data_IF_384855107758
#
_entry.id   IF_384855107758
#
_cell.length_a   1.000
_cell.length_b   1.000
_cell.length_c   1.000
_cell.angle_alpha   90.00
_cell.angle_beta   90.00
_cell.angle_gamma   90.00
#
_symmetry.space_group_name_H-M   'P 1'
#
loop_
_entity.id
_entity.type
_entity.pdbx_description
1 polymer ?
#
# COMPACT_ATOMS: atom_id res chain seq x y z
N UNK A 1 0.40 32.82 4.95
CA UNK A 1 1.68 32.11 6.01
C UNK A 1 0.74 32.68 7.66
N UNK A 2 0.17 32.10 8.11
CA UNK A 2 -0.57 32.88 9.27
C UNK A 2 0.93 32.69 10.51
N UNK A 3 0.53 33.87 10.72
CA UNK A 3 1.65 34.58 11.59
C UNK A 3 1.74 34.06 12.86
N UNK A 4 1.54 32.84 12.97
CA UNK A 4 1.48 31.87 13.69
C UNK A 4 2.79 30.96 14.06
N UNK A 5 3.51 31.04 14.85
CA UNK A 5 4.54 30.51 15.34
C UNK A 5 4.36 28.76 14.85
N UNK A 6 2.98 28.48 14.95
CA UNK A 6 2.90 26.69 15.00
C UNK A 6 1.71 26.56 14.07
N UNK A 7 1.72 25.43 12.98
CA UNK A 7 0.43 25.19 12.06
C UNK A 7 -0.67 24.13 13.08
N UNK A 8 -1.64 24.69 12.53
CA UNK A 8 -2.94 23.44 13.76
C UNK A 8 -3.99 23.82 12.23
N UNK A 9 -4.75 22.40 12.59
CA UNK A 9 -6.09 22.18 11.52
C UNK A 9 -7.24 22.41 12.24
N UNK A 10 -7.40 22.73 13.86
CA UNK A 10 -8.42 23.71 14.53
C UNK A 10 -8.97 24.58 14.67
N UNK A 11 -10.09 25.38 14.84
CA UNK A 11 -10.56 26.61 14.93
C UNK A 11 -9.92 27.93 15.24
N UNK A 12 -8.52 27.54 15.92
CA UNK A 12 -7.69 28.11 16.39
C UNK A 12 -6.41 28.89 15.34
N UNK A 13 -6.42 27.87 14.34
CA UNK A 13 -5.78 27.66 13.53
C UNK A 13 -6.16 28.24 11.77
N UNK A 14 -7.25 27.86 11.79
CA UNK A 14 -7.91 27.72 10.60
C UNK A 14 -9.61 29.11 10.27
N UNK A 15 -9.64 29.99 11.70
CA UNK A 15 -10.65 30.73 11.54
C UNK A 15 -10.34 32.09 11.61
N UNK A 16 -9.06 32.52 11.32
CA UNK A 16 -8.14 33.67 12.35
C UNK A 16 -8.40 34.43 10.69
N UNK A 17 -8.43 35.92 10.92
CA UNK A 17 -8.27 36.97 9.86
C UNK A 17 -7.31 36.58 8.68
N UNK A 18 -6.42 35.75 8.76
CA UNK A 18 -5.00 35.69 8.09
C UNK A 18 -5.37 34.72 7.38
N UNK A 19 -6.18 33.82 7.37
CA UNK A 19 -6.44 32.24 6.76
C UNK A 19 -6.16 32.46 5.26
N UNK A 20 -4.67 31.70 4.33
CA UNK A 20 -4.88 31.94 3.16
C UNK A 20 -5.51 31.04 2.35
N UNK A 21 -6.88 31.01 1.46
CA UNK A 21 -7.62 30.31 0.44
C UNK A 21 -6.77 29.86 -0.32
N UNK A 22 -5.82 30.32 -0.46
CA UNK A 22 -4.51 29.08 -1.57
C UNK A 22 -4.29 27.90 -0.97
N UNK A 23 -4.21 27.60 0.09
CA UNK A 23 -3.84 26.77 0.82
C UNK A 23 -4.82 25.67 1.10
N UNK A 24 -5.86 26.05 1.14
CA UNK A 24 -7.20 25.35 1.28
C UNK A 24 -8.40 26.33 2.07
N UNK A 25 -9.36 25.67 2.59
CA UNK A 25 -10.77 26.07 3.15
C UNK A 25 -10.21 26.83 4.40
N UNK A 26 -10.61 28.19 4.80
CA UNK A 26 -10.50 28.32 5.93
C UNK A 26 -12.09 27.88 6.62
N UNK A 27 -11.77 28.02 8.01
CA UNK A 27 -12.90 27.85 8.66
C UNK A 27 -13.00 25.97 9.62
N UNK A 28 -13.80 25.73 9.87
CA UNK A 28 -14.21 24.30 9.94
C UNK A 28 -14.19 23.51 8.88
N UNK A 29 -13.19 22.62 8.33
CA UNK A 29 -13.64 21.64 7.47
C UNK A 29 -15.00 20.82 7.63
N UNK A 30 -16.02 21.12 7.12
CA UNK A 30 -17.39 19.88 7.36
C UNK A 30 -16.70 18.36 7.25
N UNK A 31 -16.58 17.56 8.34
CA UNK A 31 -16.18 16.08 8.28
C UNK A 31 -17.41 15.22 8.00
N UNK A 32 -16.91 14.41 7.09
CA UNK A 32 -17.92 13.34 6.49
C UNK A 32 -18.83 12.51 7.50
N UNK A 33 -19.98 12.55 7.25
CA UNK A 33 -20.65 11.47 8.26
C UNK A 33 -21.67 10.42 7.71
N UNK A 34 -21.59 8.90 7.85
CA UNK A 34 -22.57 8.51 7.20
C UNK A 34 -23.07 7.75 8.33
N UNK A 35 -24.37 7.40 8.66
CA UNK A 35 -25.21 7.51 10.16
C UNK A 35 -24.54 5.68 9.73
N UNK A 36 -23.85 5.00 10.17
CA UNK A 36 -23.11 3.63 10.14
C UNK A 36 -23.40 3.12 8.52
N UNK A 37 -22.70 2.28 8.18
CA UNK A 37 -23.14 1.55 6.39
C UNK A 37 -21.58 0.52 6.45
N UNK A 38 -21.32 0.34 5.38
CA UNK A 38 -20.50 -0.50 5.02
C UNK A 38 -19.97 -0.17 3.82
N UNK A 39 -19.34 1.73 3.72
CA UNK A 39 -18.66 2.03 2.28
C UNK A 39 -17.64 2.05 2.01
N UNK A 40 -16.72 1.13 3.44
CA UNK A 40 -15.57 0.58 2.74
C UNK A 40 -15.37 -0.63 2.40
N UNK A 41 -16.24 -1.38 2.31
CA UNK A 41 -16.56 -2.57 2.03
C UNK A 41 -16.53 -2.89 0.13
N UNK A 42 -16.58 -1.51 0.10
CA UNK A 42 -16.47 -1.45 -1.63
C UNK A 42 -15.21 -1.36 -2.15
N UNK A 43 -13.88 -1.16 -1.42
CA UNK A 43 -12.38 -1.52 -1.69
C UNK A 43 -11.76 -2.09 -0.28
N UNK A 44 -11.41 -3.25 -0.35
CA UNK A 44 -10.38 -3.90 0.76
C UNK A 44 -8.81 -4.43 -0.11
N UNK A 45 -7.73 -3.61 0.19
CA UNK A 45 -6.57 -3.61 -0.69
C UNK A 45 -5.74 -4.57 0.09
N UNK A 46 -4.34 -5.01 -0.34
CA UNK A 46 -3.73 -5.60 0.58
C UNK A 46 -2.52 -5.15 -0.35
N UNK A 47 -1.08 -4.73 1.13
CA UNK A 47 0.09 -4.80 0.08
C UNK A 47 0.51 -6.09 0.49
N UNK A 48 1.22 -6.95 -0.30
CA UNK A 48 2.62 -7.89 -0.55
C UNK A 48 3.79 -7.27 -0.76
N UNK A 49 4.76 -7.50 0.19
CA UNK A 49 6.03 -7.27 0.34
C UNK A 49 6.92 -8.15 -0.54
N UNK A 50 7.42 -7.47 -1.47
CA UNK A 50 8.04 -8.83 -2.69
C UNK A 50 9.73 -9.24 -2.20
N UNK A 51 9.90 -8.78 -0.89
CA UNK A 51 10.83 -9.90 0.33
C UNK A 51 10.65 -10.59 1.16
N UNK A 52 9.00 -10.72 1.45
CA UNK A 52 8.54 -11.46 2.28
C UNK A 52 8.74 -12.86 2.31
N UNK A 53 9.45 -13.74 0.79
CA UNK A 53 9.28 -15.21 0.37
C UNK A 53 10.84 -15.24 0.59
N UNK A 54 11.73 -14.54 1.11
CA UNK A 54 13.10 -14.35 1.40
C UNK A 54 13.75 -13.84 2.88
N UNK A 55 12.53 -13.67 3.73
CA UNK A 55 12.91 -13.12 5.33
C UNK A 55 13.33 -14.12 5.85
N UNK A 56 14.29 -13.98 6.53
CA UNK A 56 14.97 -15.08 7.83
C UNK A 56 13.35 -15.92 8.38
N UNK A 57 12.87 -15.76 8.60
CA UNK A 57 11.67 -16.70 9.43
C UNK A 57 10.28 -16.00 8.57
N UNK A 58 9.27 -16.38 8.74
CA UNK A 58 7.98 -16.59 8.46
C UNK A 58 7.92 -15.73 7.11
N UNK A 59 8.41 -16.70 6.37
CA UNK A 59 8.23 -16.66 4.63
C UNK A 59 6.80 -16.60 3.91
N UNK A 60 6.39 -15.45 3.41
CA UNK A 60 5.18 -15.40 2.58
C UNK A 60 5.65 -15.24 0.75
N UNK A 61 5.36 -16.63 0.61
CA UNK A 61 5.21 -16.24 -1.09
C UNK A 61 3.98 -16.09 -1.52
N UNK A 62 4.09 -15.44 -2.62
CA UNK A 62 2.03 -14.89 -3.52
C UNK A 62 1.55 -15.74 -3.13
N UNK A 63 1.26 -17.15 -3.45
CA UNK A 63 0.52 -18.57 -3.65
C UNK A 63 0.75 -18.83 -1.99
N UNK A 64 1.18 -18.43 -1.03
CA UNK A 64 1.04 -18.43 0.26
C UNK A 64 0.08 -17.60 1.35
N UNK A 65 -0.52 -16.30 0.25
CA UNK A 65 -1.77 -15.44 0.53
C UNK A 65 -2.64 -15.46 1.15
N UNK A 66 -3.31 -15.59 2.26
CA UNK A 66 -4.87 -15.33 2.36
C UNK A 66 -5.24 -13.96 1.88
N UNK A 67 -5.83 -14.81 0.52
CA UNK A 67 -7.00 -14.08 -0.46
C UNK A 67 -7.87 -13.07 0.60
N UNK A 68 -8.99 -14.02 0.97
CA UNK A 68 -10.39 -13.41 2.09
C UNK A 68 -10.34 -12.45 2.14
N UNK A 69 -11.27 -11.82 1.64
CA UNK A 69 -11.87 -10.51 1.57
C UNK A 69 -11.31 -9.12 1.11
N UNK A 70 -10.23 -9.71 0.31
CA UNK A 70 -9.52 -8.92 -0.66
C UNK A 70 -10.33 -8.26 -1.79
N UNK A 71 -10.48 -7.21 -2.41
CA UNK A 71 -11.09 -6.89 -3.91
C UNK A 71 -9.54 -6.31 -4.27
N UNK A 72 -8.22 -5.81 -3.89
CA UNK A 72 -7.34 -5.66 -4.66
C UNK A 72 -5.81 -6.22 -3.76
N UNK A 73 -5.44 -6.50 -4.79
CA UNK A 73 -3.45 -7.13 -4.03
C UNK A 73 -2.66 -6.07 -4.54
N UNK A 74 -1.67 -5.03 -4.03
CA UNK A 74 -0.93 -4.41 -4.31
C UNK A 74 0.48 -5.18 -4.09
N UNK A 75 1.33 -5.10 -5.11
CA UNK A 75 2.50 -5.76 -5.47
C UNK A 75 4.23 -4.83 -4.98
N UNK A 76 4.00 -4.53 -3.75
CA UNK A 76 5.10 -3.85 -3.28
C UNK A 76 6.45 -4.10 -3.45
N UNK A 77 7.63 -3.85 -4.02
CA UNK A 77 7.52 -2.80 -5.44
C UNK A 77 8.43 -2.96 -6.49
N UNK A 78 7.92 -2.37 -7.75
CA UNK A 78 8.29 -1.85 -8.58
C UNK A 78 9.25 -0.96 -8.53
N UNK A 79 10.46 -0.49 -8.91
CA UNK A 79 11.04 0.78 -9.25
C UNK A 79 10.90 1.37 -11.00
N UNK A 80 11.80 2.03 -10.96
CA UNK A 80 11.85 2.40 -12.75
C UNK A 80 12.95 3.03 -12.34
N UNK A 81 14.21 2.80 -13.67
CA UNK A 81 15.52 2.99 -14.17
C UNK A 81 15.62 4.69 -14.32
N UNK A 82 16.42 5.73 -13.26
CA UNK A 82 16.45 6.79 -13.30
C UNK A 82 17.33 7.39 -14.51
N UNK A 83 17.54 6.61 -15.36
CA UNK A 83 18.32 7.36 -16.75
C UNK A 83 16.86 7.26 -17.57
N UNK A 84 16.55 6.01 -17.65
CA UNK A 84 15.07 5.70 -19.06
C UNK A 84 13.99 5.89 -18.52
N UNK A 85 13.92 5.89 -17.64
CA UNK A 85 12.02 6.09 -17.01
C UNK A 85 11.68 4.82 -17.39
N UNK A 86 12.53 3.51 -17.72
CA UNK A 86 11.84 2.07 -17.50
C UNK A 86 11.44 1.24 -16.85
N UNK A 87 10.03 0.60 -16.70
CA UNK A 87 10.00 0.16 -15.16
C UNK A 87 10.97 -0.50 -14.74
N UNK A 88 11.29 -1.15 -13.61
CA UNK A 88 12.28 -2.29 -13.43
C UNK A 88 12.38 -3.17 -12.12
N UNK A 89 12.28 -4.04 -11.71
CA UNK A 89 12.48 -4.84 -10.00
C UNK A 89 12.92 -3.55 -9.18
N UNK A 90 12.88 -4.09 -8.25
CA UNK A 90 13.71 -3.43 -6.63
C UNK A 90 14.85 -4.25 -6.50
N UNK A 91 14.62 -5.26 -7.45
CA UNK A 91 15.60 -6.20 -6.97
C UNK A 91 15.22 -7.64 -8.20
N UNK A 92 16.15 -8.65 -8.39
CA UNK A 92 16.11 -9.81 -9.18
C UNK A 92 15.00 -10.75 -8.03
N UNK A 93 14.90 -11.02 -6.86
CA UNK A 93 13.92 -11.85 -6.40
C UNK A 93 12.82 -11.01 -6.60
N UNK A 94 11.99 -9.80 -6.33
CA UNK A 94 11.27 -9.49 -6.87
C UNK A 94 10.60 -9.76 -8.33
N UNK A 95 11.47 -9.70 -9.27
CA UNK A 95 11.44 -9.25 -10.60
C UNK A 95 10.59 -10.86 -11.00
N UNK A 96 11.31 -11.85 -10.18
CA UNK A 96 10.62 -13.53 -10.47
C UNK A 96 9.34 -13.64 -9.64
N UNK A 97 8.67 -12.61 -9.13
CA UNK A 97 7.58 -12.44 -8.35
C UNK A 97 5.92 -12.35 -9.49
N UNK A 98 6.52 -11.21 -10.49
CA UNK A 98 5.15 -10.70 -10.76
C UNK A 98 4.19 -11.72 -11.31
N UNK A 99 4.60 -12.28 -12.30
CA UNK A 99 3.41 -13.35 -13.03
C UNK A 99 3.17 -14.73 -11.34
N UNK A 100 3.81 -14.85 -10.47
CA UNK A 100 3.75 -15.71 -9.55
C UNK A 100 2.23 -14.75 -8.79
N UNK A 101 2.22 -13.73 -8.51
CA UNK A 101 1.81 -12.72 -8.26
C UNK A 101 0.16 -12.72 -8.74
N UNK A 102 0.59 -12.07 -10.11
CA UNK A 102 -0.83 -11.71 -10.89
C UNK A 102 -1.23 -12.87 -11.53
N UNK A 103 -0.89 -14.31 -11.23
CA UNK A 103 -1.92 -15.36 -11.27
C UNK A 103 -2.70 -15.84 -10.08
N UNK A 104 -2.53 -15.09 -8.84
CA UNK A 104 -3.61 -15.09 -8.30
C UNK A 104 -5.46 -14.90 -8.31
N UNK A 105 -5.43 -13.93 -9.23
CA UNK A 105 -6.29 -13.82 -9.80
C UNK A 105 -7.43 -15.09 -10.43
N UNK A 106 -6.95 -16.00 -10.87
CA UNK A 106 -7.23 -17.29 -11.00
C UNK A 106 -7.78 -18.08 -9.56
N UNK A 107 -7.24 -17.82 -8.44
CA UNK A 107 -8.08 -18.25 -7.09
C UNK A 107 -9.16 -17.46 -6.53
N UNK A 108 -8.82 -15.96 -6.73
CA UNK A 108 -10.32 -15.18 -6.12
C UNK A 108 -10.96 -14.65 -7.57
N UNK A 109 -11.94 -14.98 -8.12
CA UNK A 109 -12.62 -14.39 -8.91
C UNK A 109 -12.98 -13.15 -8.39
N UNK A 110 -13.15 -11.80 -9.71
CA UNK A 110 -12.84 -10.36 -9.31
C UNK A 110 -11.79 -9.88 -8.43
N UNK A 111 -11.00 -10.32 -8.12
CA UNK A 111 -9.81 -10.24 -7.22
C UNK A 111 -9.20 -9.38 -8.44
N UNK A 112 -8.33 -8.26 -8.13
CA UNK A 112 -7.38 -7.18 -8.86
C UNK A 112 -6.13 -7.40 -8.27
N UNK A 113 -5.42 -6.80 -9.71
CA UNK A 113 -3.68 -7.38 -8.90
C UNK A 113 -2.85 -5.90 -9.71
N UNK A 114 -2.64 -4.91 -8.41
CA UNK A 114 -1.71 -3.84 -9.17
C UNK A 114 -0.69 -4.11 -8.90
N UNK A 115 0.66 -2.95 -9.10
CA UNK A 115 1.80 -2.35 -9.19
C UNK A 115 1.66 -1.34 -8.69
N UNK A 116 2.51 -1.66 -7.27
CA UNK A 116 2.95 -0.35 -6.63
C UNK A 116 4.43 0.19 -7.11
N UNK A 117 4.29 1.38 -7.61
CA UNK A 117 5.80 1.93 -8.20
C UNK A 117 6.46 2.97 -7.13
N UNK A 118 7.61 2.78 -6.45
CA UNK A 118 8.10 3.84 -5.54
C UNK A 118 8.49 3.10 -4.05
N UNK A 119 7.74 4.00 -3.47
CA UNK A 119 8.33 3.23 -2.03
C UNK A 119 8.86 4.34 -1.19
N UNK A 120 9.04 4.27 0.26
CA UNK A 120 10.05 4.58 1.29
C UNK A 120 11.75 4.89 0.05
N UNK A 121 12.00 3.08 0.09
CA UNK A 121 13.70 3.18 -0.15
C UNK A 121 13.96 3.59 -1.28
N UNK A 122 12.82 4.11 -1.99
CA UNK A 122 13.11 4.56 -3.89
C UNK A 122 13.70 6.27 -3.58
N UNK A 123 13.08 6.71 -2.77
CA UNK A 123 13.52 8.01 -1.95
C UNK A 123 14.90 8.60 -0.98
N UNK A 124 15.02 7.02 -1.03
CA UNK A 124 16.47 7.47 -0.25
C UNK A 124 17.79 7.66 -0.22
N UNK A 125 18.94 8.14 -0.02
CA UNK A 125 20.32 8.66 -0.77
C UNK A 125 21.00 7.39 -1.31
N UNK A 126 20.55 8.44 -2.57
CA UNK A 126 21.01 7.27 -3.81
C UNK A 126 21.20 7.61 -4.90
N UNK A 127 21.24 6.66 -6.17
CA UNK A 127 20.83 7.10 -7.65
C UNK A 127 19.22 7.33 -8.03
N UNK A 128 18.55 6.70 -7.31
CA UNK A 128 17.00 7.13 -7.03
C UNK A 128 16.56 7.91 -6.65
N UNK A 129 17.50 8.89 -5.62
CA UNK A 129 16.77 9.93 -4.74
C UNK A 129 15.75 11.17 -5.49
N UNK A 130 16.45 11.50 -6.69
CA UNK A 130 15.42 12.33 -7.41
C UNK A 130 14.67 11.95 -8.74
N UNK A 131 14.46 10.50 -8.62
CA UNK A 131 14.15 10.07 -10.10
C UNK A 131 12.98 10.31 -10.65
N UNK A 132 11.90 10.17 -9.61
CA UNK A 132 10.53 10.69 -9.32
C UNK A 132 10.56 12.53 -9.64
N UNK A 133 10.85 13.16 -9.27
CA UNK A 133 11.19 14.34 -9.63
C UNK A 133 11.48 14.72 -11.52
N UNK A 134 12.79 13.83 -11.36
CA UNK A 134 13.28 14.23 -13.04
C UNK A 134 11.94 13.44 -14.08
N UNK A 135 11.33 12.48 -13.39
CA UNK A 135 10.99 11.92 -14.53
C UNK A 135 9.50 12.49 -14.64
N UNK A 136 9.07 13.52 -13.77
CA UNK A 136 7.97 13.93 -13.68
C UNK A 136 8.14 15.22 -14.52
N UNK A 137 9.44 16.12 -14.35
CA UNK A 137 9.56 17.63 -14.61
C UNK A 137 9.49 17.32 -16.33
N UNK A 138 9.24 16.84 -16.93
CA UNK A 138 8.92 16.49 -18.57
C UNK A 138 7.93 16.28 -19.12
N UNK A 139 7.64 16.51 -20.21
CA UNK A 139 5.88 15.59 -20.99
C UNK A 139 7.58 14.37 -21.75
N UNK A 140 8.31 14.79 -22.19
CA UNK A 140 8.86 13.43 -22.61
C UNK A 140 9.86 12.29 -21.72
N UNK A 141 9.69 12.57 -20.50
CA UNK A 141 10.05 11.34 -19.36
C UNK A 141 8.82 10.74 -18.95
N UNK A 142 7.81 11.93 -18.66
CA UNK A 142 6.83 11.26 -18.53
C UNK A 142 5.76 10.12 -19.28
N UNK A 143 6.14 10.61 -20.24
CA UNK A 143 5.62 9.41 -22.10
C UNK A 143 6.80 8.56 -21.76
N UNK A 144 7.88 8.36 -21.72
CA UNK A 144 8.81 7.41 -21.57
C UNK A 144 8.42 6.28 -20.29
N UNK A 145 7.74 6.92 -19.03
CA UNK A 145 7.83 6.08 -17.68
C UNK A 145 6.19 5.39 -18.26
N UNK A 146 4.94 5.88 -18.48
CA UNK A 146 3.98 5.88 -19.32
C UNK A 146 4.13 4.65 -19.97
N UNK A 147 4.94 5.13 -21.62
CA UNK A 147 5.01 4.12 -22.28
C UNK A 147 5.71 2.32 -21.32
N UNK A 148 6.84 2.82 -20.99
CA UNK A 148 7.42 1.51 -20.59
C UNK A 148 6.26 0.89 -19.17
N UNK A 149 5.34 1.70 -18.12
CA UNK A 149 4.34 1.03 -17.15
C UNK A 149 3.91 0.25 -18.12
N UNK A 150 2.75 0.98 -19.28
CA UNK A 150 1.58 0.21 -19.90
C UNK A 150 2.60 -0.84 -20.09
N UNK A 151 3.32 -1.33 -21.31
CA UNK A 151 4.09 -2.11 -21.53
C UNK A 151 4.22 -3.29 -20.27
N UNK A 152 5.12 -2.47 -19.36
CA UNK A 152 4.86 -3.56 -18.24
C UNK A 152 3.77 -3.97 -17.48
N UNK A 153 2.45 -3.23 -17.42
CA UNK A 153 1.30 -4.08 -17.15
C UNK A 153 0.87 -5.03 -17.77
N UNK A 154 1.11 -4.50 -19.33
CA UNK A 154 0.60 -5.63 -20.21
C UNK A 154 1.71 -7.22 -20.31
N UNK A 155 2.58 -7.25 -19.94
CA UNK A 155 3.45 -7.95 -19.97
C UNK A 155 3.16 -8.96 -18.85
N UNK A 156 3.07 -8.58 -17.72
CA UNK A 156 3.12 -9.37 -16.42
C UNK A 156 1.20 -9.15 -15.84
N UNK A 157 0.36 -8.72 -16.32
CA UNK A 157 -0.91 -8.69 -16.73
C UNK A 157 -1.40 -8.24 -15.00
N UNK A 158 -0.70 -6.85 -14.88
CA UNK A 158 -1.54 -6.38 -13.61
C UNK A 158 -2.52 -5.50 -14.37
N UNK A 159 -3.65 -5.21 -13.00
CA UNK A 159 -5.00 -4.31 -13.60
C UNK A 159 -4.66 -3.23 -13.65
N UNK A 160 -3.67 -2.35 -12.83
CA UNK A 160 -3.59 -1.00 -12.09
C UNK A 160 -1.80 -1.07 -12.02
N UNK A 161 -2.14 0.43 -11.54
CA UNK A 161 -0.69 0.78 -10.58
C UNK A 161 -1.18 1.91 -9.66
N UNK A 162 -0.53 1.49 -8.48
CA UNK A 162 -0.54 2.44 -7.29
C UNK A 162 0.91 3.53 -7.08
N UNK A 163 0.88 4.63 -7.41
CA UNK A 163 1.80 5.75 -7.23
C UNK A 163 2.32 5.51 -5.50
N UNK A 164 3.64 5.03 -5.42
CA UNK A 164 3.82 5.70 -4.30
C UNK A 164 5.15 6.17 -4.52
N UNK A 165 4.90 7.78 -3.85
CA UNK A 165 6.01 8.99 -4.30
C UNK A 165 6.39 9.49 -2.90
N UNK A 166 7.00 9.12 -2.51
CA UNK A 166 7.64 9.46 -0.89
C UNK A 166 8.58 10.54 -0.68
N UNK A 167 8.54 11.95 -0.79
CA UNK A 167 7.21 12.85 -1.37
C UNK A 167 7.92 13.79 -2.25
N UNK A 168 6.73 14.27 -3.38
CA UNK A 168 7.21 15.47 -4.25
C UNK A 168 7.18 16.40 -3.31
N UNK A 169 8.01 17.54 -3.77
CA UNK A 169 8.53 18.34 -3.28
C UNK A 169 8.76 18.74 -1.86
N UNK A 170 9.07 17.17 -1.41
CA UNK A 170 9.82 17.29 0.00
C UNK A 170 11.68 17.39 -0.10
N UNK A 171 12.14 18.18 0.34
CA UNK A 171 14.00 18.28 0.57
C UNK A 171 14.68 17.11 0.68
N UNK A 172 13.87 16.70 2.20
CA UNK A 172 14.78 15.58 2.63
C UNK A 172 14.24 14.37 2.08
N UNK A 173 14.25 14.30 1.23
CA UNK A 173 13.62 13.06 -0.21
C UNK A 173 13.45 13.10 -1.58
N UNK A 174 14.81 14.23 -1.79
CA UNK A 174 14.62 14.59 -2.63
C UNK A 174 13.87 15.55 -3.99
N UNK A 175 12.88 15.88 -3.21
CA UNK A 175 11.75 16.38 -4.11
C UNK A 175 12.14 17.74 -4.08
N UNK A 176 11.41 18.30 -5.83
CA UNK A 176 11.46 19.42 -5.77
C UNK A 176 10.23 20.43 -5.47
N UNK A 177 10.24 21.91 -5.90
CA UNK A 177 9.31 22.87 -5.98
C UNK A 177 8.21 22.55 -6.94
N UNK A 178 8.44 21.97 -8.02
CA UNK A 178 7.87 21.87 -8.94
C UNK A 178 7.38 20.66 -9.38
N UNK A 179 7.53 19.80 -7.95
CA UNK A 179 7.00 18.32 -7.99
C UNK A 179 5.09 18.55 -8.09
N UNK A 180 4.75 19.11 -7.51
CA UNK A 180 3.22 19.31 -7.01
C UNK A 180 2.53 19.75 -8.34
N UNK A 181 2.71 20.70 -9.29
CA UNK A 181 2.10 21.02 -10.57
C UNK A 181 2.44 19.33 -11.39
N UNK A 182 3.55 19.33 -11.74
CA UNK A 182 4.58 18.22 -12.26
C UNK A 182 3.26 16.69 -12.33
N UNK A 183 3.37 16.45 -10.71
CA UNK A 183 2.37 15.59 -10.16
C UNK A 183 1.17 15.21 -10.76
N UNK A 184 0.25 16.81 -10.97
CA UNK A 184 -0.77 16.78 -11.24
C UNK A 184 -0.88 16.31 -13.25
N UNK A 185 0.00 16.58 -13.62
CA UNK A 185 0.42 16.48 -15.23
C UNK A 185 0.55 14.82 -15.50
N UNK A 186 1.54 14.62 -14.31
CA UNK A 186 1.47 13.49 -14.90
C UNK A 186 0.50 11.74 -14.08
N UNK A 187 -0.56 12.32 -13.55
CA UNK A 187 -1.64 11.49 -13.73
C UNK A 187 -2.77 11.87 -14.55
N UNK A 188 -2.69 12.96 -15.04
CA UNK A 188 -3.60 13.34 -16.41
C UNK A 188 -3.44 12.94 -17.50
N UNK A 189 -1.70 12.84 -17.78
CA UNK A 189 -1.27 12.21 -18.73
C UNK A 189 -1.29 10.41 -18.84
N UNK A 190 -1.33 9.65 -17.09
CA UNK A 190 -1.79 8.53 -17.19
C UNK A 190 -3.06 8.23 -17.82
N UNK A 191 -4.44 9.16 -16.81
CA UNK A 191 -5.18 8.83 -17.04
C UNK A 191 -5.96 8.92 -18.48
N UNK A 192 -4.80 9.31 -19.78
CA UNK A 192 -5.34 9.81 -20.63
C UNK A 192 -4.75 8.91 -21.52
N UNK A 193 -3.41 7.96 -21.05
CA UNK A 193 -2.58 7.10 -21.36
C UNK A 193 -3.94 5.49 -21.00
N UNK A 194 -4.49 5.41 -19.98
CA UNK A 194 -4.45 4.29 -19.79
C UNK A 194 -6.12 3.83 -20.33
N UNK A 195 -7.07 5.30 -19.88
CA UNK A 195 -8.57 5.23 -20.54
C UNK A 195 -8.87 4.22 -19.73
N UNK A 196 -9.93 3.34 -20.02
CA UNK A 196 -10.60 2.65 -19.15
C UNK A 196 -9.71 1.02 -18.61
N UNK A 197 -8.92 0.77 -19.09
CA UNK A 197 -8.27 -0.42 -19.38
C UNK A 197 -7.40 -0.77 -18.22
N UNK A 198 -6.74 0.45 -18.01
CA UNK A 198 -5.84 0.14 -16.21
C UNK A 198 -6.32 1.25 -14.88
N UNK A 199 -6.28 1.01 -13.54
CA UNK A 199 -6.43 1.82 -12.88
C UNK A 199 -5.41 2.45 -12.27
N UNK A 200 -5.58 3.59 -11.52
CA UNK A 200 -4.71 4.37 -11.24
C UNK A 200 -5.06 4.77 -9.58
N UNK A 201 -4.12 4.71 -8.52
CA UNK A 201 -3.71 4.81 -7.54
C UNK A 201 -2.59 5.63 -6.97
N UNK A 202 -3.12 6.09 -5.64
CA UNK A 202 -1.79 6.60 -4.96
C UNK A 202 -1.78 6.73 -3.40
N UNK A 203 -0.88 6.89 -3.04
CA UNK A 203 -0.18 7.03 -1.91
C UNK A 203 -0.15 8.37 -1.00
N UNK A 204 -0.88 8.50 0.09
CA UNK A 204 -0.31 9.83 0.79
C UNK A 204 -0.52 9.44 2.08
N UNK A 205 0.60 10.90 2.68
CA UNK A 205 1.27 10.66 3.80
C UNK A 205 -0.31 11.16 4.51
N UNK A 206 -0.36 10.96 5.71
CA UNK A 206 -1.48 11.31 6.57
C UNK A 206 -0.56 12.73 7.05
N UNK A 207 0.50 13.26 7.77
CA UNK A 207 1.21 14.54 8.07
C UNK A 207 1.11 15.32 7.04
N UNK A 208 0.92 17.10 7.27
CA UNK A 208 0.60 18.30 6.96
C UNK A 208 2.23 18.21 5.89
N UNK A 209 3.58 18.05 6.55
CA UNK A 209 4.36 18.29 6.79
C UNK A 209 4.38 17.28 5.37
N UNK A 210 4.16 16.54 4.57
CA UNK A 210 4.62 15.64 3.15
C UNK A 210 2.87 16.26 2.38
N UNK A 211 2.15 16.46 3.33
CA UNK A 211 0.56 16.49 2.38
C UNK A 211 0.97 17.49 1.81
N UNK A 212 1.27 18.73 1.87
CA UNK A 212 1.55 20.18 1.58
C UNK A 212 2.16 20.02 0.30
N UNK A 213 2.90 19.71 0.11
CA UNK A 213 3.03 19.48 -1.63
C UNK A 213 2.39 18.80 -2.77
N UNK A 214 1.32 18.28 -2.10
CA UNK A 214 -0.06 17.39 -2.98
C UNK A 214 -1.43 18.40 -3.51
N UNK A 215 -1.11 18.99 -4.85
CA UNK A 215 -2.27 19.60 -5.23
C UNK A 215 -3.63 18.35 -5.30
N UNK A 216 -3.99 17.65 -3.97
CA UNK A 216 -5.24 16.74 -4.15
C UNK A 216 -6.57 17.25 -5.48
N UNK A 217 -7.06 18.81 -5.34
CA UNK A 217 -7.56 18.86 -6.20
C UNK A 217 -7.57 18.84 -7.38
N UNK A 218 -6.16 19.11 -7.87
CA UNK A 218 -5.90 19.14 -9.27
C UNK A 218 -5.81 17.63 -9.70
N UNK A 219 -5.35 16.30 -8.62
CA UNK A 219 -5.26 15.05 -9.18
C UNK A 219 -6.40 14.30 -8.81
N UNK A 220 -7.13 14.41 -8.09
CA UNK A 220 -8.24 13.45 -7.74
C UNK A 220 -9.33 12.82 -8.53
N UNK A 221 -9.33 13.76 -9.86
CA UNK A 221 -10.19 13.23 -11.35
C UNK A 221 -9.86 12.37 -12.12
N UNK A 222 -8.32 12.40 -11.72
CA UNK A 222 -7.50 11.40 -12.41
C UNK A 222 -6.93 10.29 -11.76
N UNK A 223 -7.41 10.23 -10.58
CA UNK A 223 -6.68 8.57 -10.17
C UNK A 223 -7.92 8.23 -9.21
N UNK A 224 -8.45 7.07 -9.34
CA UNK A 224 -9.23 6.00 -8.70
C UNK A 224 -9.63 5.84 -7.23
N UNK A 225 -8.54 6.20 -6.40
CA UNK A 225 -8.67 6.64 -4.83
C UNK A 225 -6.87 6.63 -4.71
N UNK A 226 -7.19 7.56 -3.17
CA UNK A 226 -6.07 7.59 -2.67
C UNK A 226 -5.57 6.62 -1.76
N UNK A 227 -4.80 6.11 -1.46
CA UNK A 227 -4.90 5.17 -0.44
C UNK A 227 -3.62 5.81 0.90
N UNK A 228 -4.53 6.23 1.66
CA UNK A 228 -3.57 6.91 3.22
C UNK A 228 -3.43 6.55 4.01
N UNK A 229 -1.86 6.18 4.20
CA UNK A 229 -0.95 5.59 5.23
C UNK A 229 -1.53 6.10 5.96
N UNK A 230 -2.18 5.69 7.14
CA UNK A 230 -3.05 6.23 8.07
C UNK A 230 -2.25 5.66 9.18
N UNK A 231 -0.78 5.31 9.46
CA UNK A 231 0.16 4.43 10.27
C UNK A 231 1.71 5.53 9.93
N UNK A 232 2.58 4.93 11.21
CA UNK A 232 3.85 5.36 10.88
C UNK A 232 3.64 7.00 11.42
N UNK A 233 2.58 7.41 12.43
CA UNK A 233 2.32 8.48 12.71
C UNK A 233 3.30 9.18 13.94
N UNK A 234 4.03 7.91 14.45
CA UNK A 234 5.08 8.10 15.66
C UNK A 234 6.26 7.27 15.62
N UNK A 235 7.39 7.27 15.76
CA UNK A 235 8.47 6.16 15.40
C UNK A 235 9.78 6.62 16.34
N UNK A 236 10.89 6.20 16.19
CA UNK A 236 12.30 6.78 16.63
C UNK A 236 12.22 7.67 15.93
N UNK A 237 12.17 8.39 14.98
CA UNK A 237 12.71 9.49 14.42
C UNK A 237 11.65 10.59 15.27
N UNK A 238 10.96 10.49 16.17
CA UNK A 238 10.30 11.39 16.53
C UNK A 238 11.16 12.14 17.80
N UNK A 239 11.98 11.57 18.17
CA UNK A 239 13.49 12.00 19.11
C UNK A 239 13.90 12.99 18.56
N UNK A 240 14.05 13.43 17.44
CA UNK A 240 15.24 14.13 16.61
C UNK A 240 13.93 15.45 16.67
N UNK A 241 12.55 15.46 16.41
CA UNK A 241 11.74 16.28 16.34
C UNK A 241 11.67 17.34 17.67
N UNK A 242 11.85 18.75 17.71
CA UNK A 242 11.40 19.68 17.90
C UNK A 242 10.23 19.84 18.97
N UNK A 243 9.80 19.42 18.28
CA UNK A 243 8.10 19.31 18.23
C UNK A 243 7.73 18.06 19.31
N UNK A 244 8.01 17.21 18.55
CA UNK A 244 7.39 15.74 19.40
C UNK A 244 7.61 15.32 20.19
N UNK A 245 9.31 14.87 20.36
CA UNK A 245 10.34 14.52 21.27
C UNK A 245 10.30 12.96 21.86
N UNK A 246 11.25 12.59 22.42
CA UNK A 246 11.65 11.19 22.73
C UNK A 246 9.90 10.55 23.33
N UNK A 247 8.88 10.62 23.13
CA UNK A 247 7.83 10.24 24.05
C UNK A 247 7.09 9.45 23.32
N UNK A 248 7.34 7.94 24.11
CA UNK A 248 6.26 6.75 23.30
C UNK A 248 5.18 7.38 23.08
N UNK A 249 4.35 6.68 21.67
CA UNK A 249 3.12 7.08 21.16
C UNK A 249 2.66 6.04 20.27
N UNK A 250 1.23 5.69 19.83
CA UNK A 250 0.91 4.63 18.89
C UNK A 250 1.18 5.34 17.72
N UNK A 251 1.79 4.45 17.03
CA UNK A 251 2.12 4.68 15.36
C UNK A 251 0.56 4.87 14.62
N UNK A 252 -0.76 4.50 15.19
CA UNK A 252 -2.06 4.67 14.46
C UNK A 252 -2.88 4.72 14.81
N UNK A 253 -3.00 6.20 15.91
CA UNK A 253 -3.73 6.40 16.94
C UNK A 253 -5.27 7.06 15.75
N UNK A 254 -5.95 6.42 16.06
CA UNK A 254 -7.60 7.10 15.35
C UNK A 254 -7.67 8.11 15.26
N UNK A 255 -7.71 9.27 16.60
CA UNK A 255 -7.70 10.88 17.09
C UNK A 255 -6.45 11.35 16.05
N UNK A 256 -5.37 10.96 15.77
CA UNK A 256 -4.72 11.99 15.03
C UNK A 256 -4.89 11.57 13.39
N UNK A 257 -5.47 10.24 13.12
CA UNK A 257 -6.04 10.21 12.13
C UNK A 257 -6.95 10.52 11.95
N UNK A 258 -8.07 11.27 12.27
CA UNK A 258 -9.62 11.54 12.09
C UNK A 258 -8.67 13.43 11.86
N UNK A 259 -7.68 13.92 12.47
CA UNK A 259 -6.82 15.24 12.43
C UNK A 259 -6.11 15.24 10.88
N UNK A 260 -5.77 14.14 10.38
CA UNK A 260 -5.07 13.46 9.04
C UNK A 260 -6.30 13.80 8.01
N UNK A 261 -7.07 13.20 8.31
CA UNK A 261 -8.17 13.29 7.49
C UNK A 261 -8.99 14.63 7.15
N UNK A 262 -8.95 15.67 8.48
CA UNK A 262 -9.56 17.36 7.78
C UNK A 262 -8.59 18.21 7.20
N UNK A 263 -7.08 17.52 6.64
CA UNK A 263 -6.07 17.87 5.95
C UNK A 263 -6.79 17.66 4.18
N UNK A 264 -7.53 16.70 4.45
CA UNK A 264 -7.83 15.98 2.87
C UNK A 264 -9.39 16.92 2.83
N UNK A 265 -10.17 16.76 3.90
CA UNK A 265 -11.55 17.84 3.51
C UNK A 265 -11.45 18.99 3.66
N UNK A 266 -10.47 19.70 3.76
CA UNK A 266 -9.79 21.01 3.65
C UNK A 266 -9.69 21.11 2.13
N UNK A 267 -8.86 20.09 1.81
CA UNK A 267 -8.55 20.42 0.21
C UNK A 267 -9.37 19.62 -0.55
N UNK A 268 -10.84 19.35 -0.57
CA UNK A 268 -11.75 19.38 -0.43
C UNK A 268 -11.81 17.79 -1.43
N UNK A 269 -11.14 17.11 -1.16
CA UNK A 269 -11.66 15.46 -1.37
C UNK A 269 -12.47 14.67 -1.24
N UNK A 270 -13.07 13.72 -2.17
CA UNK A 270 -14.38 13.23 -2.13
C UNK A 270 -13.84 11.73 -1.03
N UNK A 271 -14.95 12.04 0.10
CA UNK A 271 -14.57 10.50 0.92
C UNK A 271 -14.49 9.75 0.17
N UNK A 272 -15.64 8.86 -0.50
CA UNK A 272 -15.19 7.73 -1.41
C UNK A 272 -14.34 7.64 -2.19
N UNK A 273 -13.27 8.30 -2.24
CA UNK A 273 -11.98 7.91 -2.79
C UNK A 273 -10.77 8.27 -1.86
N UNK A 274 -11.58 7.99 -0.53
CA UNK A 274 -10.12 7.83 0.64
C UNK A 274 -10.32 6.41 0.66
N UNK A 275 -9.36 5.37 0.58
CA UNK A 275 -9.23 4.47 1.48
C UNK A 275 -8.01 4.45 2.51
N UNK A 276 -8.79 4.35 3.65
CA UNK A 276 -7.74 4.14 4.93
C UNK A 276 -7.11 2.93 5.25
N UNK A 277 -5.29 3.43 5.32
CA UNK A 277 -4.64 2.29 5.72
C UNK A 277 -4.35 1.65 7.43
N UNK A 278 -4.11 0.97 7.23
CA UNK A 278 -4.19 -0.11 8.58
C UNK A 278 -2.62 -1.06 8.65
N UNK A 279 -1.81 -0.59 9.53
CA UNK A 279 -0.50 -1.27 9.76
C UNK A 279 -0.68 -2.19 10.52
N UNK A 280 -0.26 -3.46 10.07
CA UNK A 280 -0.21 -4.82 10.31
C UNK A 280 0.96 -5.08 10.95
N UNK A 281 1.65 -4.37 11.88
CA UNK A 281 3.02 -4.50 12.27
C UNK A 281 2.88 -3.22 13.83
N UNK A 282 3.69 -3.13 14.46
CA UNK A 282 3.81 -1.94 15.42
C UNK A 282 5.58 -1.41 15.65
N UNK A 283 5.08 -0.37 15.57
CA UNK A 283 6.09 0.71 16.01
C UNK A 283 6.50 -0.25 17.60
N UNK A 284 7.93 0.16 18.02
CA UNK A 284 8.19 -0.46 19.05
C UNK A 284 9.39 0.36 19.64
N UNK A 285 9.54 0.51 21.21
CA UNK A 285 10.48 0.99 21.45
C UNK A 285 10.90 0.72 23.25
N UNK A 286 12.04 1.26 23.57
CA UNK A 286 13.04 0.76 24.50
C UNK A 286 12.33 1.90 25.50
N UNK A 287 11.58 1.40 26.73
CA UNK A 287 11.81 2.69 27.97
C UNK A 287 12.91 3.12 28.10
N UNK A 288 13.16 4.38 28.48
CA UNK A 288 13.54 4.92 29.41
C UNK A 288 13.67 4.77 30.71
N UNK A 289 12.27 4.50 31.27
CA UNK A 289 11.60 4.55 32.80
C UNK A 289 11.01 3.15 32.30
N UNK A 290 11.15 1.89 32.91
CA UNK A 290 10.64 1.08 32.80
C UNK A 290 9.10 0.98 33.37
N UNK A 291 8.97 1.91 34.38
CA UNK A 291 8.01 2.26 35.47
C UNK A 291 6.99 2.76 34.53
N UNK A 292 7.24 3.76 33.51
CA UNK A 292 6.75 4.83 32.89
C UNK A 292 6.04 4.03 31.38
N UNK A 293 5.44 3.29 31.00
CA UNK A 293 4.57 2.83 29.76
C UNK A 293 3.52 3.19 29.28
N UNK A 294 2.57 3.93 30.00
CA UNK A 294 1.93 4.51 29.62
C UNK A 294 1.93 5.71 28.27
N UNK A 295 1.07 5.92 27.04
CA UNK A 295 2.18 6.75 26.24
C UNK A 295 0.21 8.09 25.81
N UNK A 296 1.25 8.67 27.30
CA UNK A 296 0.21 10.25 27.15
C UNK A 296 1.01 11.75 27.58
N UNK A 297 2.66 11.35 26.87
CA UNK A 297 2.97 12.44 26.46
C UNK A 297 4.39 12.66 27.40
N UNK A 298 4.64 12.00 28.28
CA UNK A 298 5.25 11.89 29.63
C UNK A 298 6.14 10.73 29.31
N UNK A 299 6.03 10.05 29.18
CA UNK A 299 7.10 8.47 29.04
C UNK A 299 8.20 8.74 28.04
N UNK A 300 9.19 8.88 28.17
CA UNK A 300 10.41 8.24 27.05
C UNK A 300 10.57 7.17 26.70
N UNK A 301 11.40 6.87 25.59
CA UNK A 301 11.82 6.19 25.00
C UNK A 301 13.56 6.63 24.99
N UNK A 302 14.16 5.23 25.37
CA UNK A 302 15.73 5.73 24.36
C UNK A 302 16.20 5.29 23.35
N UNK A 303 14.99 4.50 22.60
CA UNK A 303 15.39 3.70 21.20
C UNK A 303 14.58 3.47 20.75
N UNK A 304 14.60 2.47 19.24
CA UNK A 304 13.71 1.24 18.86
C UNK A 304 13.69 0.30 19.83
N UNK A 305 13.10 -0.74 20.07
CA UNK A 305 12.76 -2.20 21.35
C UNK A 305 13.84 -2.87 20.14
N UNK A 306 14.28 -3.85 20.91
CA UNK A 306 15.11 -4.86 19.90
C UNK A 306 14.48 -5.39 18.72
N UNK A 307 15.06 -5.69 18.16
CA UNK A 307 14.60 -6.40 16.47
C UNK A 307 13.69 -7.47 16.56
N UNK A 308 12.69 -7.70 16.35
CA UNK A 308 12.36 -8.81 16.29
C UNK A 308 13.16 -9.62 15.30
N UNK A 309 13.08 -11.40 15.36
CA UNK A 309 13.97 -12.48 14.81
C UNK A 309 13.41 -12.56 13.20
N UNK A 310 11.88 -12.15 12.52
CA UNK A 310 11.67 -12.15 11.25
C UNK A 310 11.60 -10.76 10.94
N UNK A 311 11.92 -9.65 11.66
CA UNK A 311 11.22 -8.23 10.98
C UNK A 311 12.82 -7.49 11.25
N UNK A 312 13.70 -8.10 11.49
CA UNK A 312 15.26 -8.18 12.14
C UNK A 312 15.58 -6.36 11.88
N UNK A 313 14.53 -5.76 12.22
CA UNK A 313 14.52 -4.42 12.46
C UNK A 313 14.50 -3.55 13.96
N UNK A 314 15.30 -2.96 14.44
CA UNK A 314 14.60 -2.21 15.82
C UNK A 314 13.91 -1.49 15.65
N UNK A 315 12.71 -0.67 16.60
CA UNK A 315 11.76 -0.32 16.78
C UNK A 315 10.42 -0.76 15.42
N UNK A 316 10.67 -1.77 15.13
CA UNK A 316 9.58 -2.47 14.45
C UNK A 316 8.94 -3.65 14.60
N UNK A 317 7.95 -4.46 14.68
CA UNK A 317 7.89 -5.71 14.86
C UNK A 317 6.55 -6.00 14.15
N UNK A 318 6.56 -6.97 13.46
CA UNK A 318 5.46 -7.71 12.45
C UNK A 318 4.35 -8.30 13.19
N UNK A 319 3.01 -8.28 12.99
CA UNK A 319 2.33 -8.83 13.88
C UNK A 319 2.28 -10.08 14.51
N UNK A 320 2.98 -10.54 13.58
CA UNK A 320 2.96 -12.66 13.81
C UNK A 320 4.05 -12.32 15.36
N UNK A 321 5.16 -11.82 15.37
CA UNK A 321 6.11 -11.67 16.23
C UNK A 321 5.28 -10.72 17.34
N UNK A 322 4.66 -10.12 16.98
CA UNK A 322 3.84 -9.39 18.69
C UNK A 322 2.61 -10.92 19.08
N UNK A 323 2.15 -11.42 18.36
CA UNK A 323 1.64 -12.32 18.76
C UNK A 323 2.66 -13.67 19.63
N UNK A 324 3.28 -13.93 19.07
CA UNK A 324 4.49 -14.38 19.75
C UNK A 324 5.11 -14.27 21.03
N UNK A 325 5.25 -13.18 20.93
CA UNK A 325 5.70 -12.24 22.74
C UNK A 325 4.02 -12.43 23.62
N UNK A 326 3.82 -11.95 22.98
CA UNK A 326 2.22 -11.84 24.53
C UNK A 326 2.09 -13.33 24.80
N UNK A 327 1.96 -14.59 23.80
CA UNK A 327 1.51 -15.44 24.05
C UNK A 327 2.91 -16.54 24.80
N UNK A 328 4.14 -16.07 24.20
CA UNK A 328 5.38 -16.48 25.49
C UNK A 328 5.32 -16.22 26.58
N UNK A 329 4.73 -15.04 26.47
CA UNK A 329 5.20 -14.34 28.01
C UNK A 329 3.87 -14.10 28.77
N UNK A 330 2.85 -14.84 28.16
CA UNK A 330 1.37 -14.78 28.65
C UNK A 330 0.82 -13.41 29.23
N UNK A 331 1.03 -12.34 28.46
CA UNK A 331 0.86 -10.82 28.60
C UNK A 331 -0.61 -10.57 28.04
N UNK A 332 -0.62 -9.90 28.47
CA UNK A 332 -2.51 -9.39 28.30
C UNK A 332 -2.65 -7.30 28.00
N UNK A 333 -2.72 -7.76 26.71
CA UNK A 333 -2.07 -6.09 26.20
C UNK A 333 -3.43 -5.34 26.45
N UNK A 334 -2.99 -3.85 26.89
CA UNK A 334 -4.01 -2.74 27.38
C UNK A 334 -4.30 -2.23 25.79
N UNK A 335 -5.82 -2.15 26.13
CA UNK A 335 -6.72 -1.64 24.77
C UNK A 335 -6.67 -0.31 25.54
N UNK A 336 -6.43 0.81 24.33
CA UNK A 336 -6.83 2.46 24.29
C UNK A 336 -8.01 2.27 23.46
N UNK A 337 -8.99 2.24 23.92
CA UNK A 337 -10.50 2.40 23.15
C UNK A 337 -10.68 3.79 22.20
N UNK A 338 -10.00 5.11 23.23
CA UNK A 338 -9.83 6.32 22.28
C UNK A 338 -8.87 6.16 21.21
N UNK A 339 -8.06 5.66 21.36
CA UNK A 339 -7.04 5.71 20.24
C UNK A 339 -7.26 4.48 19.33
N UNK A 340 -7.92 3.75 19.76
CA UNK A 340 -8.26 2.27 18.71
C UNK A 340 -7.00 1.76 18.40
N UNK A 341 -6.05 1.37 19.52
CA UNK A 341 -4.93 0.77 19.37
C UNK A 341 -4.80 -0.23 21.00
N UNK A 342 -4.05 -1.07 20.78
CA UNK A 342 -3.25 -1.41 21.70
C UNK A 342 -2.01 -1.93 21.76
N UNK A 343 -1.55 -1.92 23.02
CA UNK A 343 0.13 -1.67 23.74
C UNK A 343 0.69 -2.91 24.63
N UNK A 344 1.67 -3.61 24.63
CA UNK A 344 2.14 -4.51 25.73
C UNK A 344 3.54 -3.98 25.93
N UNK A 345 3.80 -4.24 27.22
CA UNK A 345 5.22 -4.15 27.56
C UNK A 345 5.81 -5.38 28.04
N UNK A 346 6.98 -5.97 27.83
CA UNK A 346 7.83 -7.27 27.71
C UNK A 346 9.05 -6.88 28.20
N UNK A 347 9.77 -7.95 28.67
CA UNK A 347 11.29 -7.88 29.18
C UNK A 347 12.40 -6.47 29.78
N UNK A 348 11.10 -6.45 30.69
CA UNK A 348 11.31 -5.22 31.77
C UNK A 348 11.30 -3.78 30.90
N UNK A 349 11.58 -3.71 29.49
CA UNK A 349 11.95 -1.73 29.43
C UNK A 349 11.33 -1.95 27.60
N UNK A 350 10.99 -3.27 27.38
CA UNK A 350 10.46 -3.30 26.19
C UNK A 350 9.10 -2.77 25.78
N UNK A 351 8.47 -1.71 24.34
CA UNK A 351 6.99 -1.69 24.54
C UNK A 351 6.94 -1.58 22.84
N UNK A 352 5.01 -2.41 22.79
CA UNK A 352 5.30 -2.08 21.43
C UNK A 352 3.46 -1.87 21.78
N UNK A 353 3.15 -0.94 20.43
CA UNK A 353 1.88 -0.93 19.91
C UNK A 353 1.62 -1.04 19.02
N UNK A 354 0.57 -1.51 18.42
CA UNK A 354 -0.65 -2.64 17.57
C UNK A 354 -2.20 -2.50 17.53
N UNK A 355 -2.55 -3.07 16.19
CA UNK A 355 -3.24 -3.89 16.02
C UNK A 355 -3.91 -5.04 16.02
N UNK A 356 -5.02 -5.28 16.62
CA UNK A 356 -5.53 -6.35 16.60
C UNK A 356 -7.08 -6.25 15.95
N UNK A 357 -8.28 -7.48 15.93
CA UNK A 357 -9.06 -7.67 15.53
C UNK A 357 -10.08 -6.34 15.85
N UNK A 358 -10.24 -6.31 17.80
CA UNK A 358 -10.88 -5.47 18.09
C UNK A 358 -10.85 -3.99 17.65
N UNK A 359 -9.61 -3.24 17.53
CA UNK A 359 -9.10 -2.10 16.94
C UNK A 359 -9.44 -1.80 15.65
N UNK A 360 -8.72 -2.86 14.89
CA UNK A 360 -9.39 -2.79 13.25
C UNK A 360 -11.00 -2.90 13.14
N UNK A 361 -11.98 -3.46 13.88
CA UNK A 361 -13.18 -3.38 13.80
C UNK A 361 -13.76 -1.84 14.22
N UNK A 362 -12.98 -1.09 15.27
CA UNK A 362 -13.08 0.26 15.48
C UNK A 362 -12.99 0.94 14.66
N UNK A 363 -11.33 0.63 13.65
CA UNK A 363 -11.18 2.09 12.83
C UNK A 363 -11.88 1.48 11.77
N UNK A 364 -12.65 -0.04 11.04
CA UNK A 364 -13.54 -0.24 10.22
C UNK A 364 -14.95 0.78 10.66
N UNK A 365 -15.32 0.65 11.48
CA UNK A 365 -16.35 1.25 12.36
C UNK A 365 -16.24 3.34 12.22
N UNK A 366 -14.87 3.97 12.10
CA UNK A 366 -14.49 4.79 12.22
C UNK A 366 -15.09 4.87 10.52
N UNK A 367 -14.32 4.37 9.83
CA UNK A 367 -13.58 4.40 8.28
C UNK A 367 -15.57 4.71 7.87
N UNK A 368 -16.03 3.61 8.26
CA UNK A 368 -17.63 3.79 7.73
C UNK A 368 -18.35 4.81 7.85
N UNK A 369 -17.84 5.54 9.40
CA UNK A 369 -18.67 6.90 9.49
C UNK A 369 -18.38 7.71 9.25
N UNK A 370 -17.20 8.07 8.87
CA UNK A 370 -16.80 8.80 7.79
C UNK A 370 -16.65 8.85 5.83
N UNK A 371 -17.53 7.99 5.82
CA UNK A 371 -18.24 7.73 3.98
C UNK A 371 -16.88 7.27 3.38
N UNK A 372 -15.35 6.35 4.14
CA UNK A 372 -14.60 6.33 2.96
C UNK A 372 -14.74 5.28 2.23
N UNK A 373 -13.83 4.98 1.44
CA UNK A 373 -14.24 4.26 -0.16
C UNK A 373 -13.53 2.74 -0.02
N UNK A 374 -12.77 2.78 1.30
CA UNK A 374 -12.28 1.33 0.89
C UNK A 374 -11.12 1.31 2.83
N UNK A 375 -10.78 0.08 2.59
CA UNK A 375 -9.48 0.27 3.44
C UNK A 375 -8.47 -0.70 2.96
N UNK A 376 -7.55 -0.54 3.25
CA UNK A 376 -5.97 -1.11 3.05
C UNK A 376 -5.28 -1.38 4.12
N UNK A 377 -4.06 -2.56 4.16
CA UNK A 377 -3.35 -2.95 4.78
C UNK A 377 -2.08 -3.44 4.35
N UNK A 378 -1.16 -2.57 5.33
CA UNK A 378 0.40 -2.65 5.23
C UNK A 378 1.28 -3.02 6.34
N UNK A 379 1.58 -4.49 5.53
CA UNK A 379 1.34 -5.78 4.56
C UNK A 379 0.68 -6.83 5.09
N UNK A 380 0.01 -7.75 4.47
CA UNK A 380 -0.70 -8.32 4.28
C UNK A 380 -0.01 -10.00 4.49
N UNK A 381 1.32 -9.82 4.55
CA UNK A 381 2.09 -10.58 4.78
C UNK A 381 2.92 -11.13 6.33
N UNK A 382 2.33 -9.66 7.36
CA UNK A 382 3.09 -9.87 8.50
C UNK A 382 2.59 -10.25 9.48
N UNK A 383 1.04 -11.41 9.45
CA UNK A 383 0.49 -11.88 9.93
C UNK A 383 0.15 -13.55 9.65
N UNK A 384 -0.16 -14.15 10.51
CA UNK A 384 -0.33 -15.62 10.30
C UNK A 384 -1.47 -15.94 9.02
N UNK A 385 -1.14 -16.40 8.15
CA UNK A 385 -1.49 -16.84 6.89
C UNK A 385 -2.92 -18.32 7.23
N UNK A 386 -2.68 -18.67 8.40
CA UNK A 386 -3.84 -19.92 8.66
C UNK A 386 -5.34 -19.06 8.56
N UNK A 387 -5.35 -17.79 8.91
CA UNK A 387 -7.08 -17.06 8.99
C UNK A 387 -7.35 -16.81 10.35
N UNK A 388 -6.33 -17.01 10.88
CA UNK A 388 -6.72 -16.52 12.80
C UNK A 388 -6.68 -14.84 12.92
N UNK A 389 -6.90 -14.49 11.60
CA UNK A 389 -6.84 -12.58 11.23
C UNK A 389 -8.03 -12.16 10.89
N UNK A 390 -9.19 -13.05 11.62
CA UNK A 390 -10.47 -12.54 11.25
C UNK A 390 -11.14 -12.33 9.75
N UNK A 391 -10.48 -12.35 8.87
CA UNK A 391 -10.65 -12.56 7.72
C UNK A 391 -11.41 -13.84 7.23
N UNK A 392 -11.00 -15.14 7.75
CA UNK A 392 -11.68 -16.55 7.73
C UNK A 392 -10.62 -17.37 6.49
N UNK A 393 -10.50 -18.49 7.12
CA UNK A 393 -9.13 -19.30 6.16
C UNK A 393 -9.86 -19.16 4.33
N UNK A 394 -8.93 -18.47 3.93
CA UNK A 394 -8.62 -18.75 2.18
C UNK A 394 -9.32 -19.67 1.63
N UNK A 395 -9.78 -20.45 0.88
CA UNK A 395 -10.47 -21.38 -0.13
C UNK A 395 -8.78 -21.50 -0.45
N UNK A 396 -8.11 -22.74 0.39
CA UNK A 396 -6.84 -23.08 0.17
C UNK A 396 -6.38 -23.59 -1.43
N UNK A 397 -5.62 -22.91 -1.45
CA UNK A 397 -5.06 -23.17 -2.60
C UNK A 397 -4.46 -24.93 -2.74
N UNK A 398 -4.75 -25.48 -3.30
CA UNK A 398 -3.95 -26.96 -3.76
C UNK A 398 -2.71 -26.86 -4.15
N UNK A 399 -2.06 -27.79 -3.90
CA UNK A 399 -0.37 -28.09 -4.33
C UNK A 399 -0.60 -27.95 -5.40
N UNK A 400 -1.22 -28.89 -6.18
CA UNK A 400 -1.07 -28.49 -7.55
C UNK A 400 -1.28 -27.02 -7.87
N UNK A 401 -1.91 -26.47 -7.59
CA UNK A 401 -1.96 -25.01 -8.03
C UNK A 401 -0.83 -24.12 -7.70
N UNK A 402 -0.18 -24.41 -6.08
CA UNK A 402 1.12 -24.08 -5.77
C UNK A 402 2.30 -24.56 -6.99
N UNK A 403 1.89 -25.51 -7.33
CA UNK A 403 3.25 -26.08 -8.52
C UNK A 403 3.25 -25.74 -9.37
N UNK A 404 1.98 -25.31 -9.99
CA UNK A 404 1.25 -24.81 -11.18
C UNK A 404 1.93 -22.55 -11.36
N UNK A 405 1.91 -22.16 -10.32
CA UNK A 405 2.52 -20.37 -10.42
C UNK A 405 3.65 -20.64 -10.32
N UNK A 406 4.57 -21.76 -9.53
CA UNK A 406 5.87 -21.82 -9.24
C UNK A 406 6.80 -21.76 -10.75
N UNK A 407 5.85 -23.02 -11.23
CA UNK A 407 6.17 -23.33 -12.95
C UNK A 407 5.80 -21.72 -13.84
N UNK A 408 5.44 -20.98 -13.71
CA UNK A 408 5.08 -19.93 -14.70
C UNK A 408 6.52 -19.26 -14.85
N UNK A 409 6.73 -18.76 -13.45
CA UNK A 409 7.60 -18.24 -12.97
C UNK A 409 9.82 -18.77 -13.61
N UNK A 410 9.49 -19.98 -13.50
CA UNK A 410 10.55 -21.00 -14.41
C UNK A 410 10.77 -20.76 -15.72
N UNK A 411 9.34 -20.84 -16.13
CA UNK A 411 9.36 -20.71 -17.77
C UNK A 411 9.45 -18.98 -17.82
N UNK A 412 9.39 -18.51 -17.52
CA UNK A 412 9.34 -16.64 -17.77
C UNK A 412 11.24 -16.41 -17.71
N UNK A 413 11.98 -16.65 -16.43
CA UNK A 413 12.76 -16.71 -16.28
C UNK A 413 14.19 -17.71 -17.70
N UNK A 414 13.49 -18.66 -18.05
CA UNK A 414 13.62 -19.59 -18.96
C UNK A 414 13.67 -18.32 -20.74
N UNK A 415 12.97 -17.39 -20.49
CA UNK A 415 12.82 -17.03 -21.91
C UNK A 415 11.26 -17.39 -22.55
N UNK A 416 10.69 -18.29 -21.86
CA UNK A 416 9.24 -18.29 -22.60
C UNK A 416 8.12 -17.17 -22.11
N UNK A 417 7.96 -16.78 -23.54
CA UNK A 417 7.08 -15.31 -23.94
C UNK A 417 5.78 -16.20 -23.78
N UNK A 418 4.76 -15.24 -22.82
CA UNK A 418 3.45 -15.79 -23.29
C UNK A 418 2.39 -14.88 -24.02
N UNK A 419 1.35 -15.37 -24.76
CA UNK A 419 0.34 -14.54 -25.42
C UNK A 419 -0.98 -14.72 -24.98
N UNK A 420 -1.24 -13.70 -25.19
CA UNK A 420 -3.16 -13.84 -24.96
C UNK A 420 -4.21 -13.87 -25.97
N UNK A 421 -5.06 -14.82 -26.08
CA UNK A 421 -5.82 -14.72 -27.10
C UNK A 421 -7.65 -14.16 -26.86
N UNK A 422 -8.02 -13.91 -28.19
CA UNK A 422 -9.67 -13.60 -27.68
C UNK A 422 -10.52 -14.08 -26.69
N UNK A 423 -11.56 -13.36 -26.54
CA UNK A 423 -12.60 -14.22 -25.83
C UNK A 423 -13.21 -15.15 -26.29
N UNK A 424 -12.85 -16.23 -25.47
CA UNK A 424 -13.59 -17.75 -25.35
C UNK A 424 -12.92 -18.25 -26.77
N UNK A 425 -11.51 -17.83 -26.76
CA UNK A 425 -10.84 -18.57 -27.71
C UNK A 425 -9.99 -20.07 -26.94
N UNK A 426 -9.52 -21.00 -27.84
CA UNK A 426 -9.21 -21.93 -27.22
C UNK A 426 -7.46 -22.06 -27.82
N UNK A 427 -6.92 -22.71 -26.72
CA UNK A 427 -5.46 -22.39 -26.29
C UNK A 427 -4.67 -23.48 -28.10
N UNK A 428 -3.70 -22.84 -28.78
CA UNK A 428 -3.26 -23.35 -29.55
C UNK A 428 -2.57 -24.65 -29.82
N UNK A 429 -2.81 -25.28 -30.72
CA UNK A 429 -2.55 -26.80 -30.47
C UNK A 429 -0.57 -26.93 -29.77
N UNK A 430 -0.31 -27.17 -28.98
CA UNK A 430 0.37 -27.90 -28.12
C UNK A 430 1.11 -26.82 -26.82
N UNK A 431 0.13 -25.75 -26.61
CA UNK A 431 -0.17 -25.03 -25.46
C UNK A 431 -1.17 -25.02 -24.64
N UNK A 432 -0.88 -24.70 -23.08
CA UNK A 432 -1.30 -24.41 -22.02
C UNK A 432 -2.65 -23.59 -21.53
N UNK A 433 -3.71 -23.61 -20.78
CA UNK A 433 -3.30 -22.02 -20.40
C UNK A 433 -2.92 -22.46 -18.98
N UNK A 434 -2.53 -20.83 -18.72
CA UNK A 434 -1.39 -21.04 -17.56
C UNK A 434 -2.56 -19.64 -16.97
N UNK A 435 -2.97 -18.58 -17.07
CA UNK A 435 -4.39 -17.91 -16.45
C UNK A 435 -5.43 -17.78 -17.83
N UNK A 436 -6.36 -17.65 -16.83
CA UNK A 436 -7.78 -16.89 -17.23
C UNK A 436 -8.06 -15.52 -17.41
N UNK A 437 -8.72 -14.67 -17.72
CA UNK A 437 -9.43 -13.52 -17.39
C UNK A 437 -10.83 -13.50 -17.82
N UNK A 438 -11.50 -13.15 -16.89
CA UNK A 438 -12.48 -13.19 -16.84
C UNK A 438 -13.10 -11.71 -17.21
N UNK A 439 -14.02 -11.54 -18.40
CA UNK A 439 -14.66 -10.02 -18.36
C UNK A 439 -16.24 -9.87 -17.84
N UNK A 440 -15.55 -9.89 -16.14
CA UNK A 440 -16.80 -9.34 -15.40
C UNK A 440 -16.91 -7.95 -14.98
N UNK A 441 -18.17 -7.42 -15.14
CA UNK A 441 -17.89 -6.00 -14.67
C UNK A 441 -17.50 -5.62 -13.68
N UNK A 442 -16.88 -4.77 -13.88
CA UNK A 442 -15.66 -3.83 -12.47
C UNK A 442 -14.09 -4.22 -12.90
N UNK A 443 -14.19 -5.42 -13.68
CA UNK A 443 -12.68 -5.87 -13.97
C UNK A 443 -12.12 -4.79 -14.91
N UNK A 444 -10.70 -4.54 -15.16
CA UNK A 444 -9.99 -3.31 -15.55
C UNK A 444 -9.25 -4.42 -16.71
N UNK A 445 -9.92 -4.96 -17.81
CA UNK A 445 -9.23 -6.05 -18.58
C UNK A 445 -8.67 -5.64 -19.73
N UNK A 446 -7.61 -6.15 -20.26
CA UNK A 446 -6.55 -5.58 -21.10
C UNK A 446 -7.57 -5.53 -22.65
N UNK A 447 -7.99 -4.82 -23.39
CA UNK A 447 -8.18 -4.37 -24.64
C UNK A 447 -9.92 -4.48 -25.31
N UNK A 448 -10.58 -5.69 -24.42
CA UNK A 448 -11.74 -5.85 -24.72
C UNK A 448 -12.71 -6.70 -23.64
N UNK A 449 -13.56 -6.14 -23.03
CA UNK A 449 -14.64 -7.47 -21.97
C UNK A 449 -14.87 -8.41 -22.37
N UNK A 450 -14.42 -9.82 -22.10
CA UNK A 450 -15.16 -11.07 -22.72
C UNK A 450 -16.49 -10.71 -22.30
N UNK A 451 -17.64 -10.99 -22.81
CA UNK A 451 -18.98 -11.54 -22.74
C UNK A 451 -19.04 -12.68 -21.52
N UNK A 452 -20.00 -12.46 -20.76
CA UNK A 452 -20.70 -13.41 -19.67
C UNK A 452 -19.97 -14.85 -19.84
N UNK A 453 -19.56 -15.71 -19.00
CA UNK A 453 -19.10 -16.95 -19.72
C UNK A 453 -17.53 -17.03 -20.29
N UNK A 454 -17.41 -15.91 -21.12
CA UNK A 454 -16.49 -16.54 -21.67
C UNK A 454 -14.74 -15.89 -21.05
N UNK A 455 -13.49 -15.86 -21.78
CA UNK A 455 -12.06 -15.72 -21.12
C UNK A 455 -11.21 -15.75 -21.96
N UNK A 456 -10.93 -14.56 -21.61
CA UNK A 456 -8.92 -14.49 -22.39
C UNK A 456 -8.07 -15.64 -21.61
N UNK A 457 -6.97 -16.31 -22.85
CA UNK A 457 -5.99 -16.66 -21.79
C UNK A 457 -4.74 -16.42 -22.43
N UNK A 458 -3.81 -16.74 -21.11
CA UNK A 458 -2.44 -16.54 -21.85
C UNK A 458 -1.40 -17.44 -22.14
N UNK A 459 -0.69 -17.62 -22.76
CA UNK A 459 0.48 -18.26 -23.60
C UNK A 459 1.47 -18.28 -24.03
N UNK A 460 2.37 -19.36 -23.80
CA UNK A 460 4.18 -18.67 -24.36
C UNK A 460 4.09 -18.68 -25.80
N UNK A 461 4.91 -17.89 -26.10
CA UNK A 461 5.10 -17.75 -27.66
C UNK A 461 6.39 -18.21 -28.03
N UNK A 462 6.57 -19.52 -27.07
CA UNK A 462 8.47 -20.24 -27.96
C UNK A 462 7.70 -21.39 -27.44
N UNK A 463 7.98 -22.56 -28.75
CA UNK A 463 7.73 -24.02 -28.58
C UNK A 463 9.01 -24.72 -27.64
N UNK A 464 8.94 -25.01 -26.22
CA UNK A 464 9.82 -25.70 -25.87
C UNK A 464 10.17 -26.65 -26.42
N UNK A 465 11.27 -27.62 -26.63
CA UNK A 465 11.77 -28.40 -27.76
C UNK A 465 12.05 -29.69 -26.09
N UNK A 466 11.48 -30.34 -25.63
CA UNK A 466 11.41 -31.94 -25.84
C UNK A 466 10.56 -31.95 -24.63
N UNK A 467 9.69 -33.39 -25.06
CA UNK A 467 9.26 -34.36 -24.46
C UNK A 467 8.64 -34.17 -23.18
N UNK A 468 7.14 -34.46 -23.64
CA UNK A 468 6.07 -34.45 -22.03
C UNK A 468 5.61 -32.69 -22.27
N UNK A 469 4.31 -32.93 -21.74
CA UNK A 469 2.93 -31.75 -21.53
C UNK A 469 3.86 -30.40 -21.45
N UNK A 470 3.56 -29.82 -22.45
CA UNK A 470 4.02 -28.16 -22.61
C UNK A 470 3.06 -26.94 -21.60
N UNK A 471 3.31 -26.42 -20.64
CA UNK A 471 2.67 -25.47 -19.65
C UNK A 471 2.38 -24.00 -20.22
N UNK A 472 0.83 -23.58 -20.56
CA UNK A 472 0.76 -22.29 -20.86
C UNK A 472 0.41 -21.42 -19.86
#
# INVERSE_FOLDING_TARGET
MAMCRYCGSTKEFCTWKGCDTKYGGCGDAPRPSCGGGSSVSKRTIGYYESWANIRSCQKVSPEDLNLNGFTHINFAFSFFDPSTFEISPMDANGGSLYSRFTGLKSKQSGLQTWISVGGWSFTDPGPTRSAFSDMASNSGNRQKFINGLVKFMDTFGFDGVDLDWEYPGADDRGGKSEDTANYVLLTQELKAAFGSKYGISMTLPTSYWYLQHFDLKGIQDHVDWFNLMAYDLHGTWDSVSKFVGPYIAPHANITEIDLGLDLLWRSGVTPEKIVMGEGWYGRSFTLKDPSCSTPNGACEFSGGANAGPCSNAAGILDNQEIQDIITKNNLKPVHDEKAAVKWITWDNDQWVSFDDDDTFKQKRDFANSRCLGGLMVWAMDQIDQTGSNGLGPAPGITKSQKDDVKQISADEAAGVTCYSTGCGDKCKKGTNPVSQMTGQPGQLSTSSRCPKGKYQVRYPLTPLVSQGQRLC
#
